data_IF_595179180777
#
_entry.id   IF_595179180777
#
_cell.length_a   1.000
_cell.length_b   1.000
_cell.length_c   1.000
_cell.angle_alpha   90.00
_cell.angle_beta   90.00
_cell.angle_gamma   90.00
#
_symmetry.space_group_name_H-M   'P 1'
#
loop_
_entity.id
_entity.type
_entity.pdbx_description
1 polymer ?
#
# COMPACT_ATOMS: atom_id res chain seq x y z
N UNK A 1 -10.08 6.95 -4.14
CA UNK A 1 -9.92 6.16 -3.68
C UNK A 1 -10.44 4.70 -4.24
N UNK A 2 -10.23 3.77 -5.06
CA UNK A 2 -11.22 3.03 -5.66
C UNK A 2 -11.39 1.78 -4.52
N UNK A 3 -12.58 1.75 -4.27
CA UNK A 3 -13.18 1.01 -3.16
C UNK A 3 -13.41 -0.62 -3.66
N UNK A 4 -13.38 -0.79 -4.46
CA UNK A 4 -13.53 -2.03 -4.80
C UNK A 4 -12.07 -3.13 -4.65
N UNK A 5 -12.75 -4.41 -3.79
CA UNK A 5 -12.16 -5.32 -3.04
C UNK A 5 -12.03 -6.52 -4.14
N UNK A 6 -10.65 -7.36 -3.87
CA UNK A 6 -10.26 -8.58 -4.83
C UNK A 6 -10.67 -9.92 -3.82
N UNK A 7 -10.86 -11.10 -4.65
CA UNK A 7 -10.91 -12.40 -3.56
C UNK A 7 -9.59 -13.09 -3.21
N UNK A 8 -8.63 -12.04 -3.46
CA UNK A 8 -6.98 -13.15 -3.39
C UNK A 8 -6.54 -12.74 -2.02
N UNK A 9 -7.26 -11.65 -0.82
CA UNK A 9 -6.24 -11.26 0.00
C UNK A 9 -8.08 -11.14 1.37
N UNK A 10 -7.83 -11.16 2.44
CA UNK A 10 -8.98 -10.50 3.47
C UNK A 10 -9.11 -9.25 3.15
N UNK A 11 -9.68 -8.74 2.85
CA UNK A 11 -10.56 -7.07 3.10
C UNK A 11 -9.31 -6.26 3.80
N UNK A 12 -9.01 -6.81 5.04
CA UNK A 12 -8.35 -5.92 6.32
C UNK A 12 -7.11 -5.87 5.77
N UNK A 13 -6.54 -6.75 5.28
CA UNK A 13 -4.86 -6.82 4.35
C UNK A 13 -4.82 -5.80 3.15
N UNK A 14 -5.95 -5.74 2.22
CA UNK A 14 -6.40 -4.89 1.35
C UNK A 14 -6.45 -3.52 1.57
N UNK A 15 -6.81 -3.76 3.29
CA UNK A 15 -7.10 -1.48 3.55
C UNK A 15 -5.59 -1.51 4.36
N UNK A 16 -4.88 -2.46 5.00
CA UNK A 16 -3.76 -2.13 5.47
C UNK A 16 -2.80 -1.69 4.38
N UNK A 17 -2.59 -2.29 3.25
CA UNK A 17 -2.02 -1.95 2.12
C UNK A 17 -2.04 -0.85 1.03
N UNK A 18 -3.38 -0.38 1.14
CA UNK A 18 -3.85 0.95 0.48
C UNK A 18 -3.39 2.24 1.66
N UNK A 19 -3.51 2.09 2.93
CA UNK A 19 -2.92 2.59 4.03
C UNK A 19 -1.44 3.04 3.76
N UNK A 20 -0.45 1.75 3.52
CA UNK A 20 0.70 1.80 3.22
C UNK A 20 1.31 2.59 2.07
N UNK A 21 0.38 2.07 1.21
CA UNK A 21 0.30 2.90 -0.18
C UNK A 21 0.25 4.80 0.19
N UNK A 22 -0.50 4.86 0.77
CA UNK A 22 -0.78 6.42 0.89
C UNK A 22 0.21 6.85 1.60
N UNK A 23 0.99 6.19 2.57
CA UNK A 23 2.04 6.72 3.13
C UNK A 23 2.77 6.74 2.45
N UNK A 24 3.48 5.66 1.69
CA UNK A 24 4.61 6.04 0.38
C UNK A 24 4.36 7.06 -0.43
N UNK A 25 3.41 7.07 -0.99
CA UNK A 25 2.84 8.25 -1.89
C UNK A 25 2.52 9.59 -1.45
N UNK A 26 3.06 9.84 -0.16
CA UNK A 26 3.26 10.87 0.38
C UNK A 26 1.63 11.40 0.95
N UNK A 27 0.42 10.67 1.02
CA UNK A 27 -0.69 10.90 0.62
C UNK A 27 -1.28 11.62 1.72
N UNK A 28 -0.48 10.89 2.88
CA UNK A 28 -0.88 10.50 4.65
C UNK A 28 0.65 11.14 4.88
N UNK A 29 0.73 11.85 5.66
CA UNK A 29 2.10 12.31 5.86
C UNK A 29 2.53 12.24 7.36
N UNK A 30 3.48 11.87 8.18
CA UNK A 30 4.01 11.69 9.04
C UNK A 30 3.50 12.34 10.14
N UNK A 31 3.32 11.89 11.38
CA UNK A 31 2.24 13.30 11.85
C UNK A 31 0.81 13.24 12.05
N UNK A 32 0.47 13.11 10.89
CA UNK A 32 -1.37 13.08 10.55
C UNK A 32 -1.81 11.98 11.29
N UNK A 33 -3.33 12.49 10.96
CA UNK A 33 -4.04 11.45 11.82
C UNK A 33 -4.69 10.45 10.87
N UNK A 34 -4.82 9.38 11.14
CA UNK A 34 -5.78 8.31 9.95
C UNK A 34 -7.42 8.69 10.43
N UNK A 35 -7.78 8.34 9.03
CA UNK A 35 -9.68 8.38 9.42
C UNK A 35 -10.03 7.28 10.61
N UNK A 36 -10.90 8.00 11.46
CA UNK A 36 -11.50 7.01 11.92
C UNK A 36 -12.16 5.35 11.44
N UNK A 37 -11.74 4.92 12.27
CA UNK A 37 -12.32 3.54 12.15
C UNK A 37 -14.15 3.56 11.58
N UNK A 38 -14.66 4.02 12.20
CA UNK A 38 -16.44 4.57 11.90
C UNK A 38 -16.16 5.47 10.72
N UNK A 39 -15.47 6.43 10.35
CA UNK A 39 -15.27 7.03 9.23
C UNK A 39 -15.25 5.95 7.81
N UNK A 40 -13.82 5.05 8.27
CA UNK A 40 -14.05 4.30 6.87
C UNK A 40 -14.94 3.18 6.81
N UNK A 41 -15.18 2.64 7.62
CA UNK A 41 -16.18 1.75 7.55
C UNK A 41 -17.40 2.32 7.15
N UNK A 42 -17.91 3.34 7.43
CA UNK A 42 -19.40 3.90 6.30
C UNK A 42 -18.80 4.59 5.04
N UNK A 43 -17.92 5.05 4.98
CA UNK A 43 -17.19 5.46 3.69
C UNK A 43 -17.18 4.47 2.79
N UNK A 44 -16.26 3.05 3.19
CA UNK A 44 -15.88 1.83 2.15
C UNK A 44 -17.65 0.80 2.79
N UNK A 45 -18.16 1.04 3.10
CA UNK A 45 -19.29 -0.10 3.22
C UNK A 45 -18.89 -1.27 3.88
N UNK A 46 -17.71 -1.43 4.86
CA UNK A 46 -17.39 -2.65 5.21
C UNK A 46 -17.34 -2.67 6.69
N UNK A 47 -17.24 -3.34 7.54
CA UNK A 47 -17.51 -4.01 9.22
C UNK A 47 -16.23 -3.04 9.71
N UNK A 48 -16.55 -2.40 10.87
CA UNK A 48 -15.90 -1.69 11.77
C UNK A 48 -14.51 -2.53 12.34
N UNK A 49 -14.84 -3.68 12.00
CA UNK A 49 -13.75 -5.16 13.16
C UNK A 49 -13.23 -5.23 11.92
N UNK A 50 -13.35 -4.94 10.61
CA UNK A 50 -12.04 -5.36 9.48
C UNK A 50 -11.36 -4.32 9.65
N UNK A 51 -11.41 -2.70 9.64
CA UNK A 51 -10.84 -1.53 9.95
C UNK A 51 -10.10 -1.89 10.68
N UNK A 52 -10.93 -1.88 12.25
CA UNK A 52 -9.96 -2.51 13.38
C UNK A 52 -8.85 -2.88 13.14
N UNK A 53 -9.10 -4.44 12.34
CA UNK A 53 -8.18 -4.99 12.18
C UNK A 53 -7.00 -4.79 11.27
N UNK A 54 -7.25 -4.16 10.32
CA UNK A 54 -6.18 -3.46 9.30
C UNK A 54 -5.16 -2.19 10.27
N UNK A 55 -5.96 -1.35 11.02
CA UNK A 55 -5.39 -0.78 12.09
C UNK A 55 -4.34 -1.11 12.66
N UNK A 56 -5.08 -2.28 13.85
CA UNK A 56 -3.99 -2.72 14.23
C UNK A 56 -3.09 -3.13 14.23
N UNK A 57 -2.69 -4.05 12.66
CA UNK A 57 -1.76 -4.77 11.72
C UNK A 57 -0.63 -3.11 12.30
N UNK A 58 -0.95 -1.68 11.36
CA UNK A 58 -0.28 -0.98 11.12
C UNK A 58 0.55 -0.84 12.55
N UNK A 59 -0.42 -0.43 13.78
CA UNK A 59 -0.46 -0.10 14.89
C UNK A 59 1.24 -0.99 15.44
N UNK A 60 0.85 -2.68 15.18
CA UNK A 60 1.88 -3.76 15.68
C UNK A 60 3.18 -3.58 14.29
N UNK A 61 3.48 -2.64 13.67
CA UNK A 61 3.99 -2.76 12.89
C UNK A 61 5.06 -1.38 12.81
N UNK A 62 4.38 -0.44 14.12
CA UNK A 62 4.89 0.65 14.68
C UNK A 62 4.48 1.90 13.98
N UNK A 63 3.83 1.59 12.61
CA UNK A 63 3.30 2.22 11.45
C UNK A 63 2.63 3.98 12.17
N UNK A 64 1.66 3.14 12.77
CA UNK A 64 0.92 4.26 13.47
C UNK A 64 0.68 4.12 15.23
N UNK A 65 0.72 5.27 15.77
CA UNK A 65 0.42 5.42 17.35
C UNK A 65 -0.64 5.57 17.67
N UNK A 66 -1.69 4.99 18.47
CA UNK A 66 -2.70 5.21 19.07
C UNK A 66 -2.60 6.67 20.21
N UNK A 67 -2.88 7.90 20.08
CA UNK A 67 -2.93 8.65 20.36
C UNK A 67 -4.12 8.51 21.44
N UNK A 68 -4.78 8.38 22.54
CA UNK A 68 -5.51 7.72 23.72
C UNK A 68 -6.41 9.45 23.26
N UNK A 69 -7.82 9.13 22.93
CA UNK A 69 -8.60 10.04 22.96
C UNK A 69 -8.51 10.91 21.84
N UNK A 70 -7.67 10.69 20.66
CA UNK A 70 -7.51 11.68 19.32
C UNK A 70 -7.70 10.98 17.98
N UNK A 71 -6.75 9.71 18.20
CA UNK A 71 -6.86 8.73 16.96
C UNK A 71 -5.53 8.07 17.17
N UNK A 72 -5.75 7.44 15.82
CA UNK A 72 -4.58 7.03 15.41
C UNK A 72 -3.28 8.26 14.38
N UNK A 73 -2.23 8.24 14.47
CA UNK A 73 -1.10 9.21 14.06
C UNK A 73 -0.11 8.45 13.22
N UNK A 74 0.56 8.42 12.24
CA UNK A 74 1.44 8.10 11.29
C UNK A 74 2.52 8.29 12.15
N UNK A 75 3.57 7.12 12.57
CA UNK A 75 4.58 7.51 13.07
C UNK A 75 5.93 8.40 12.44
N UNK A 76 7.01 9.11 13.74
CA UNK A 76 7.81 9.54 12.46
C UNK A 76 8.49 8.65 11.93
N UNK A 77 9.37 8.93 10.96
CA UNK A 77 10.19 7.53 10.42
C UNK A 77 9.11 6.49 9.74
N UNK A 78 8.00 6.41 10.00
CA UNK A 78 7.24 5.42 9.31
C UNK A 78 7.37 4.88 7.52
N UNK A 79 7.34 6.23 7.06
CA UNK A 79 7.57 6.34 5.42
C UNK A 79 8.89 5.61 4.88
N UNK A 80 10.32 6.14 5.66
CA UNK A 80 11.38 5.22 5.73
C UNK A 80 11.67 3.40 6.02
N UNK A 81 10.77 3.18 7.18
CA UNK A 81 10.87 1.95 7.44
C UNK A 81 9.97 1.27 6.50
N UNK A 82 8.98 1.78 6.00
CA UNK A 82 8.28 0.87 5.05
C UNK A 82 8.75 1.07 3.52
N UNK A 83 9.49 2.30 3.18
CA UNK A 83 10.29 2.20 2.17
C UNK A 83 11.28 1.05 2.22
N UNK A 84 11.84 0.79 3.06
CA UNK A 84 12.76 -0.30 2.97
C UNK A 84 12.42 -1.80 3.11
N UNK A 85 11.06 -1.69 4.01
CA UNK A 85 10.85 -3.17 4.04
C UNK A 85 10.21 -3.50 2.85
N UNK A 86 9.47 -2.69 1.94
CA UNK A 86 8.79 -2.94 0.27
C UNK A 86 9.85 -2.97 -0.31
N UNK A 87 10.66 -1.88 -0.09
CA UNK A 87 12.20 -2.82 -1.34
C UNK A 87 12.63 -4.57 -1.11
N UNK A 88 12.82 -4.82 0.27
CA UNK A 88 13.63 -5.95 0.75
C UNK A 88 12.58 -6.91 -0.16
N UNK A 89 10.98 -6.77 0.25
CA UNK A 89 10.11 -7.91 -0.35
C UNK A 89 9.99 -7.00 -1.92
N UNK A 90 10.31 -6.33 -2.28
CA UNK A 90 10.00 -6.66 -3.46
C UNK A 90 11.55 -7.39 -4.22
N UNK A 91 12.66 -7.29 -3.74
CA UNK A 91 13.59 -7.78 -4.41
C UNK A 91 14.11 -9.33 -3.74
N UNK A 92 13.31 -9.34 -2.68
CA UNK A 92 13.26 -10.73 -2.15
C UNK A 92 12.21 -12.07 -2.72
N UNK A 93 11.00 -11.70 -3.08
CA UNK A 93 9.80 -12.36 -3.50
C UNK A 93 9.66 -12.09 -4.38
N UNK A 94 9.15 -10.71 -4.77
CA UNK A 94 8.46 -10.42 -5.99
C UNK A 94 9.27 -10.79 -7.34
N UNK A 95 10.90 -9.83 -7.84
CA UNK A 95 11.96 -9.52 -8.51
C UNK A 95 11.95 -11.20 -9.26
N UNK A 96 11.93 -12.19 -8.07
CA UNK A 96 12.59 -13.50 -8.64
C UNK A 96 11.53 -14.27 -9.65
N UNK A 97 10.06 -13.87 -9.16
CA UNK A 97 8.84 -14.43 -9.66
C UNK A 97 9.11 -13.64 -11.09
N UNK A 98 9.38 -12.67 -11.17
CA UNK A 98 8.93 -11.62 -12.63
C UNK A 98 10.46 -12.03 -13.74
N UNK A 99 11.66 -12.28 -12.95
CA UNK A 99 12.76 -12.79 -13.62
C UNK A 99 12.26 -14.11 -13.83
N UNK A 100 11.83 -15.19 -13.50
CA UNK A 100 11.66 -16.11 -13.93
C UNK A 100 10.75 -16.28 -15.08
N UNK A 101 9.72 -15.23 -14.78
CA UNK A 101 8.43 -14.98 -15.89
C UNK A 101 9.27 -14.60 -17.06
N UNK A 102 9.59 -13.69 -17.04
CA UNK A 102 10.55 -12.79 -17.94
C UNK A 102 11.63 -14.12 -18.98
N UNK A 103 12.00 -14.88 -18.29
CA UNK A 103 13.18 -15.66 -18.45
C UNK A 103 12.22 -16.99 -19.37
N UNK A 104 10.70 -17.36 -19.06
CA UNK A 104 10.19 -18.67 -19.94
C UNK A 104 9.96 -17.25 -21.07
N UNK A 105 9.40 -16.36 -21.44
CA UNK A 105 9.06 -15.27 -22.23
C UNK A 105 10.27 -15.02 -22.47
N UNK A 106 11.57 -15.35 -23.05
CA UNK A 106 12.23 -14.91 -24.20
C UNK A 106 13.23 -13.45 -23.49
N UNK A 107 12.58 -13.00 -22.60
CA UNK A 107 12.57 -11.52 -22.35
C UNK A 107 13.61 -11.37 -21.17
N UNK A 108 15.14 -10.25 -21.77
CA UNK A 108 15.69 -9.54 -21.00
C UNK A 108 15.38 -8.60 -20.30
N UNK A 109 16.02 -7.96 -19.47
CA UNK A 109 15.27 -6.94 -18.41
C UNK A 109 16.20 -5.67 -19.15
N UNK A 110 16.53 -5.90 -20.11
CA UNK A 110 17.04 -4.53 -20.57
C UNK A 110 16.33 -4.13 -22.36
N UNK A 111 15.51 -5.28 -22.49
CA UNK A 111 14.46 -5.68 -23.42
C UNK A 111 13.00 -4.71 -22.64
N UNK A 112 12.60 -5.04 -21.29
CA UNK A 112 11.97 -4.77 -20.69
C UNK A 112 11.90 -3.26 -20.20
N UNK A 113 13.29 -2.76 -19.80
CA UNK A 113 13.68 -1.50 -19.34
C UNK A 113 13.24 -0.50 -20.74
N UNK A 114 13.60 -0.58 -22.10
CA UNK A 114 13.59 -0.21 -23.06
C UNK A 114 11.84 -0.03 -23.67
N UNK A 115 10.52 -0.79 -22.61
CA UNK A 115 9.49 -0.81 -23.56
C UNK A 115 8.42 0.01 -23.09
N UNK A 116 8.46 0.64 -24.08
CA UNK A 116 7.36 2.02 -24.35
C UNK A 116 5.84 1.28 -23.26
N UNK A 117 5.72 2.86 -21.73
CA UNK A 117 4.26 2.37 -21.48
C UNK A 117 3.51 3.82 -21.78
N UNK A 118 3.49 3.18 -23.41
CA UNK A 118 2.66 3.81 -24.08
C UNK A 118 1.53 4.71 -23.43
N UNK A 119 0.38 3.90 -23.39
CA UNK A 119 -0.85 3.60 -22.28
C UNK A 119 -0.83 4.69 -21.06
N UNK A 120 0.59 4.35 -20.30
CA UNK A 120 0.79 5.05 -19.19
C UNK A 120 1.04 6.48 -19.19
N UNK A 121 1.92 6.88 -20.36
CA UNK A 121 2.29 8.28 -20.60
C UNK A 121 1.18 8.82 -21.24
N UNK A 122 0.17 8.32 -22.25
CA UNK A 122 -1.13 9.26 -22.09
C UNK A 122 -2.15 9.56 -21.54
N UNK A 123 -2.42 8.44 -20.36
CA UNK A 123 -3.45 8.68 -19.14
C UNK A 123 -2.50 10.11 -18.21
N UNK A 124 -1.04 9.96 -18.08
CA UNK A 124 -0.80 11.20 -17.31
C UNK A 124 -0.75 12.15 -18.17
N UNK A 125 -0.65 12.33 -19.23
CA UNK A 125 -0.69 13.77 -20.11
C UNK A 125 -2.03 14.55 -20.21
N UNK A 126 -3.62 13.26 -19.83
CA UNK A 126 -4.55 14.26 -20.05
C UNK A 126 -5.06 14.58 -18.41
N UNK A 127 -4.29 14.63 -17.66
CA UNK A 127 -4.79 14.96 -16.30
C UNK A 127 -3.94 16.25 -16.19
#
# INVERSE_FOLDING_TARGET
MNTKWNDEQPIYRQLRDRVVAMILEHAVAEGDALPSVRTVAAEYKINHLTVLKAYQELSDEGLVENRRGVGLFVTPGARDRLMRAERKRFLQEEWPRIRARMHRLGLSPEEVLREKVAASAARARRR
#
